data_IF_062944317180
#
_entry.id   IF_062944317180
#
_cell.length_a   1.000
_cell.length_b   1.000
_cell.length_c   1.000
_cell.angle_alpha   90.00
_cell.angle_beta   90.00
_cell.angle_gamma   90.00
#
_symmetry.space_group_name_H-M   'P 1'
#
loop_
_entity.id
_entity.type
_entity.pdbx_description
1 polymer ?
#
# COMPACT_ATOMS: atom_id res chain seq x y z
N UNK A 1 -4.17 10.95 -4.84
CA UNK A 1 -3.14 9.63 -5.01
C UNK A 1 -2.07 9.78 -5.91
N UNK A 2 -0.78 9.91 -6.09
CA UNK A 2 0.24 9.54 -6.48
C UNK A 2 0.77 8.40 -6.97
N UNK A 3 1.03 7.79 -7.99
CA UNK A 3 1.45 6.87 -8.33
C UNK A 3 2.86 6.96 -9.31
N UNK A 4 3.99 5.85 -8.71
CA UNK A 4 4.82 5.93 -9.09
C UNK A 4 5.35 5.04 -10.14
N UNK A 5 5.89 4.08 -10.96
CA UNK A 5 6.31 3.25 -11.64
C UNK A 5 7.48 2.96 -11.53
N UNK A 6 8.59 1.96 -10.80
CA UNK A 6 9.93 1.61 -10.58
C UNK A 6 9.65 0.15 -10.99
N UNK A 7 11.07 -0.31 -11.61
CA UNK A 7 11.54 -1.58 -11.72
C UNK A 7 11.96 -2.07 -10.36
N UNK A 8 12.14 -3.17 -10.67
CA UNK A 8 12.51 -3.56 -9.52
C UNK A 8 14.52 -3.99 -9.66
N UNK A 9 14.54 -4.11 -10.58
CA UNK A 9 15.64 -4.32 -10.77
C UNK A 9 16.68 -2.59 -10.49
N UNK A 10 16.25 -1.71 -10.76
CA UNK A 10 16.31 -0.30 -10.39
C UNK A 10 16.55 0.10 -9.36
N UNK A 11 15.67 -0.70 -8.00
CA UNK A 11 15.51 0.00 -7.15
C UNK A 11 16.94 0.13 -6.02
N UNK A 12 17.02 0.61 -5.37
CA UNK A 12 18.60 0.92 -4.40
C UNK A 12 18.51 -0.07 -3.33
N UNK A 13 19.79 -0.77 -2.99
CA UNK A 13 19.54 -1.79 -2.06
C UNK A 13 18.71 -1.61 -0.94
N UNK A 14 18.01 -0.51 -0.27
CA UNK A 14 17.45 -0.28 0.59
C UNK A 14 15.85 -0.20 0.59
N UNK A 15 15.73 0.16 -0.49
CA UNK A 15 14.51 -0.25 -1.06
C UNK A 15 14.08 -1.75 -1.20
N UNK A 16 14.98 -2.07 -1.70
CA UNK A 16 15.09 -4.09 -2.12
C UNK A 16 14.98 -4.45 -0.54
N UNK A 17 15.64 -3.97 0.24
CA UNK A 17 15.13 -4.65 1.49
C UNK A 17 14.28 -4.45 1.98
N UNK A 18 13.41 -3.07 1.74
CA UNK A 18 12.41 -2.67 2.20
C UNK A 18 11.03 -3.56 1.80
N UNK A 19 11.28 -3.56 0.68
CA UNK A 19 10.04 -4.88 -0.25
C UNK A 19 10.36 -6.13 0.18
N UNK A 20 11.25 -6.97 0.48
CA UNK A 20 11.42 -8.12 0.95
C UNK A 20 10.96 -7.95 2.63
N UNK A 21 11.29 -7.21 3.29
CA UNK A 21 10.74 -6.88 4.75
C UNK A 21 9.11 -6.99 4.28
N UNK A 22 8.05 -6.22 3.46
CA UNK A 22 7.21 -5.88 3.25
C UNK A 22 6.42 -7.18 3.12
N UNK A 23 7.14 -8.30 2.38
CA UNK A 23 6.97 -9.50 1.68
C UNK A 23 6.77 -9.80 0.53
N UNK A 24 7.17 -8.86 -0.55
CA UNK A 24 7.07 -9.08 -1.81
C UNK A 24 8.76 -9.69 -2.58
N UNK A 25 8.11 -10.71 -3.07
CA UNK A 25 8.78 -11.60 -3.86
C UNK A 25 9.03 -11.73 -5.18
N UNK A 26 9.55 -11.01 -6.38
CA UNK A 26 9.41 -10.96 -7.24
C UNK A 26 10.16 -12.31 -8.16
N UNK A 27 9.76 -12.85 -8.97
CA UNK A 27 9.00 -11.79 -10.09
C UNK A 27 7.39 -12.21 -9.41
N UNK A 28 6.65 -12.91 -8.40
CA UNK A 28 5.34 -13.16 -8.08
C UNK A 28 5.11 -11.38 -7.97
N UNK A 29 3.83 -11.51 -8.34
CA UNK A 29 2.76 -10.24 -7.89
C UNK A 29 2.67 -10.22 -6.37
N UNK A 30 2.32 -9.16 -6.13
CA UNK A 30 2.25 -8.92 -4.58
C UNK A 30 2.05 -7.33 -4.75
N UNK A 31 0.55 -6.84 -3.80
CA UNK A 31 0.11 -5.98 -3.22
C UNK A 31 0.20 -5.40 -1.83
N UNK A 32 0.86 -4.68 -1.11
CA UNK A 32 1.10 -4.16 0.38
C UNK A 32 0.16 -2.87 0.39
N UNK A 33 -0.78 -2.50 1.88
CA UNK A 33 -1.68 -1.47 1.96
C UNK A 33 -0.44 -1.01 3.19
N UNK A 34 0.53 -0.19 3.00
CA UNK A 34 0.84 0.72 4.20
C UNK A 34 0.21 1.36 4.45
N UNK A 35 0.02 1.79 5.71
CA UNK A 35 -0.84 2.75 6.71
C UNK A 35 0.37 4.29 6.30
N UNK A 36 -0.03 5.49 7.60
CA UNK A 36 0.85 6.30 7.56
C UNK A 36 1.73 6.37 8.48
N UNK A 37 1.72 5.39 9.57
CA UNK A 37 2.58 4.49 10.65
C UNK A 37 3.51 3.84 10.23
N UNK A 38 3.64 3.20 8.78
CA UNK A 38 4.06 2.53 8.24
C UNK A 38 3.84 1.20 8.84
N UNK A 39 3.04 0.53 8.93
CA UNK A 39 2.38 -0.82 9.34
C UNK A 39 1.80 -1.15 8.00
N UNK A 40 2.32 -2.48 7.93
CA UNK A 40 1.40 -3.19 6.89
C UNK A 40 -0.24 -3.01 7.16
N UNK A 41 -1.17 -3.47 6.51
CA UNK A 41 -2.51 -3.34 7.23
C UNK A 41 -3.44 -4.38 6.24
N UNK A 42 -2.79 -4.52 4.77
CA UNK A 42 -3.40 -5.64 4.06
C UNK A 42 -2.56 -6.15 2.95
N UNK A 43 -2.04 -7.52 2.88
CA UNK A 43 -1.80 -8.26 1.85
C UNK A 43 -2.58 -8.78 0.75
N UNK A 44 -1.99 -9.04 -0.45
CA UNK A 44 -2.50 -9.66 -1.89
C UNK A 44 -1.80 -9.89 -2.35
N UNK A 45 -1.72 -11.89 -2.71
CA UNK A 45 -0.91 -12.36 -3.66
C UNK A 45 -1.50 -12.24 -5.41
N UNK A 46 -2.82 -11.62 -5.46
CA UNK A 46 -3.57 -11.35 -6.76
C UNK A 46 -4.32 -10.25 -6.99
N UNK A 47 -4.37 -9.56 -7.82
CA UNK A 47 -4.66 -8.06 -8.14
C UNK A 47 -5.83 -8.13 -7.21
N UNK A 48 -6.37 -6.78 -6.71
CA UNK A 48 -7.21 -6.26 -5.82
C UNK A 48 -8.35 -5.28 -7.15
N UNK A 49 -9.82 -5.47 -6.90
CA UNK A 49 -10.45 -4.43 -7.16
C UNK A 49 -10.73 -3.23 -6.59
N UNK A 50 -10.23 -1.82 -7.17
CA UNK A 50 -10.64 -0.24 -6.63
C UNK A 50 -11.25 -0.61 -5.14
N UNK A 51 -12.74 -0.92 -5.75
CA UNK A 51 -13.73 -0.83 -4.44
C UNK A 51 -13.57 -1.42 -3.05
N UNK A 52 -12.73 -2.96 -3.28
CA UNK A 52 -11.73 -3.30 -2.22
C UNK A 52 -11.21 -2.58 -1.51
N UNK A 53 -10.50 -2.09 -2.29
CA UNK A 53 -8.87 -1.50 -1.56
C UNK A 53 -9.66 -0.11 -0.95
N UNK A 54 -10.75 0.91 -1.52
CA UNK A 54 -10.81 2.05 -1.16
C UNK A 54 -11.73 1.77 -0.03
N UNK A 55 -12.64 0.61 0.15
CA UNK A 55 -13.44 -0.03 1.22
C UNK A 55 -12.86 -0.72 2.23
N UNK A 56 -11.53 -0.97 1.84
CA UNK A 56 -10.31 -1.42 3.22
C UNK A 56 -10.11 -0.02 4.23
N UNK A 57 -9.47 0.86 3.06
CA UNK A 57 -8.92 2.28 3.50
C UNK A 57 -10.00 3.16 4.18
N UNK A 58 -11.24 3.13 3.74
CA UNK A 58 -11.92 3.97 4.31
C UNK A 58 -12.48 3.60 5.94
N UNK A 59 -12.32 2.32 6.03
CA UNK A 59 -12.78 1.69 7.71
C UNK A 59 -11.06 2.17 8.08
N UNK A 60 -10.27 2.69 7.88
CA UNK A 60 -8.95 3.20 8.54
C UNK A 60 -9.74 4.54 9.14
N UNK A 61 -9.16 4.31 10.61
CA UNK A 61 -9.18 5.63 11.62
C UNK A 61 -8.95 7.12 10.84
N UNK A 62 -7.34 7.44 10.21
CA UNK A 62 -7.26 8.28 9.74
C UNK A 62 -7.95 8.61 8.43
N UNK A 63 -8.52 7.87 7.56
CA UNK A 63 -9.21 7.97 6.38
C UNK A 63 -10.57 8.69 6.71
N UNK A 64 -11.20 7.89 7.99
CA UNK A 64 -12.29 8.79 8.86
C UNK A 64 -12.64 10.10 9.43
N UNK A 65 -11.21 10.11 9.87
CA UNK A 65 -10.72 11.95 10.55
C UNK A 65 -10.64 12.72 9.21
N UNK A 66 -9.85 12.51 7.95
CA UNK A 66 -10.24 13.09 7.19
C UNK A 66 -11.33 13.81 6.14
N UNK A 67 -12.13 12.62 6.28
CA UNK A 67 -13.92 13.20 5.78
C UNK A 67 -14.08 13.75 6.92
N UNK A 68 -14.06 13.56 7.87
CA UNK A 68 -14.72 14.69 9.28
C UNK A 68 -14.61 16.01 8.80
N UNK A 69 -12.89 16.21 8.41
CA UNK A 69 -12.36 17.77 8.40
C UNK A 69 -12.88 18.17 7.61
N UNK A 70 -13.15 17.60 5.80
CA UNK A 70 -13.60 17.58 4.64
C UNK A 70 -14.94 18.45 4.63
N UNK A 71 -15.81 18.15 5.57
CA UNK A 71 -16.51 18.13 5.43
C UNK A 71 -17.18 19.56 6.83
N UNK A 72 -16.57 19.82 7.54
CA UNK A 72 -16.61 20.99 8.00
C UNK A 72 -15.59 22.18 7.45
#
# INVERSE_FOLDING_TARGET
>A
MQVIDVFYDQLSAADRQLAQRLGLRPPAFGVVLVGKDGGTKRTSATPLAPDDLFGTVDKMPMRRQEMRRRGQ
#
